data_IF_085558834276
#
_entry.id   IF_085558834276
#
_cell.length_a   1.000
_cell.length_b   1.000
_cell.length_c   1.000
_cell.angle_alpha   90.00
_cell.angle_beta   90.00
_cell.angle_gamma   90.00
#
_symmetry.space_group_name_H-M   'P 1'
#
loop_
_entity.id
_entity.type
_entity.pdbx_description
1 polymer ?
#
# COMPACT_ATOMS: atom_id res chain seq x y z
N UNK A 1 5.90 29.89 -25.83
CA UNK A 1 4.56 28.79 -25.21
C UNK A 1 5.70 28.24 -23.77
N UNK A 2 4.71 28.32 -22.76
CA UNK A 2 5.27 27.65 -21.70
C UNK A 2 5.00 26.32 -22.15
N UNK A 3 6.37 25.38 -22.44
CA UNK A 3 6.10 23.84 -22.47
C UNK A 3 5.79 23.46 -21.07
N UNK A 4 4.58 22.52 -20.88
CA UNK A 4 3.76 22.49 -19.48
C UNK A 4 5.19 20.69 -19.33
N UNK A 5 5.65 21.31 -17.61
CA UNK A 5 6.55 20.11 -17.19
C UNK A 5 5.85 18.92 -17.11
N UNK A 6 5.88 17.36 -17.07
CA UNK A 6 5.20 16.58 -17.28
C UNK A 6 5.92 14.88 -16.36
N UNK A 7 5.16 13.85 -16.10
CA UNK A 7 6.04 12.76 -15.35
C UNK A 7 6.11 11.87 -16.01
N UNK A 8 7.05 10.78 -16.79
CA UNK A 8 7.50 9.90 -17.32
C UNK A 8 6.22 8.20 -16.85
N UNK A 9 5.39 7.91 -17.47
CA UNK A 9 4.57 6.58 -16.88
C UNK A 9 5.91 5.90 -15.90
N UNK A 10 7.29 5.10 -16.24
CA UNK A 10 7.91 4.75 -15.45
C UNK A 10 8.56 5.10 -14.31
N UNK A 11 8.89 6.46 -14.64
CA UNK A 11 9.41 7.61 -12.89
C UNK A 11 8.18 7.83 -12.01
N UNK A 12 6.72 7.99 -12.83
CA UNK A 12 5.38 7.61 -11.75
C UNK A 12 5.56 6.05 -11.10
N UNK A 13 5.57 5.52 -11.98
CA UNK A 13 5.91 3.74 -11.31
C UNK A 13 6.57 3.59 -10.05
N UNK A 14 7.55 3.65 -10.50
CA UNK A 14 9.12 4.31 -10.01
C UNK A 14 8.74 4.52 -8.43
N UNK A 15 8.10 6.22 -8.59
CA UNK A 15 7.98 6.70 -7.24
C UNK A 15 6.66 5.93 -6.32
N UNK A 16 5.87 5.72 -7.16
CA UNK A 16 4.79 4.90 -6.08
C UNK A 16 5.30 3.40 -5.84
N UNK A 17 6.43 2.64 -6.84
CA UNK A 17 6.46 1.49 -5.91
C UNK A 17 7.60 2.22 -4.80
N UNK A 18 8.57 2.59 -4.08
CA UNK A 18 8.95 3.38 -3.65
C UNK A 18 7.96 3.97 -2.21
N UNK A 19 7.13 4.52 -2.98
CA UNK A 19 6.37 4.53 -1.75
C UNK A 19 5.48 4.08 -1.44
N UNK A 20 5.08 3.29 -1.95
CA UNK A 20 4.47 1.81 -0.94
C UNK A 20 4.99 1.07 -0.73
N UNK A 21 6.32 0.72 -1.16
CA UNK A 21 6.89 -0.41 -0.37
C UNK A 21 7.70 0.07 0.74
N UNK A 22 8.24 1.67 0.64
CA UNK A 22 7.96 2.60 1.92
C UNK A 22 7.60 2.41 3.17
N UNK A 23 5.92 2.51 2.72
CA UNK A 23 4.82 2.14 3.63
C UNK A 23 4.70 0.94 4.38
N UNK A 24 5.02 0.17 3.81
CA UNK A 24 5.55 -1.46 4.27
C UNK A 24 6.36 -1.69 5.18
N UNK A 25 7.43 -1.01 5.01
CA UNK A 25 8.83 -1.46 5.65
C UNK A 25 8.52 -0.18 7.20
N UNK A 26 7.49 0.66 7.01
CA UNK A 26 7.48 1.98 7.92
C UNK A 26 6.16 0.87 8.80
N UNK A 27 5.10 0.38 8.52
CA UNK A 27 4.02 -0.50 8.95
C UNK A 27 4.45 -1.23 9.97
N UNK A 28 5.82 -2.86 9.08
CA UNK A 28 6.70 -3.53 9.79
C UNK A 28 7.38 -3.13 11.10
N UNK A 29 8.04 -1.92 10.64
CA UNK A 29 8.88 -1.36 11.89
C UNK A 29 8.17 -1.09 12.83
N UNK A 30 6.89 -0.57 12.55
CA UNK A 30 6.51 -0.05 13.51
C UNK A 30 5.69 -1.08 14.77
N UNK A 31 5.20 -2.34 13.72
CA UNK A 31 4.30 -3.43 14.15
C UNK A 31 5.47 -4.31 14.90
N UNK A 32 6.86 -4.19 14.66
CA UNK A 32 7.90 -4.90 15.26
C UNK A 32 7.98 -6.30 14.40
N UNK A 33 7.45 -6.30 13.16
CA UNK A 33 7.08 -7.63 12.28
C UNK A 33 9.20 -7.72 11.49
N UNK A 34 9.34 -8.87 11.73
CA UNK A 34 10.54 -8.93 11.27
C UNK A 34 10.88 -8.83 9.43
N UNK A 35 12.13 -7.83 9.10
CA UNK A 35 11.95 -7.18 8.00
C UNK A 35 12.60 -7.82 6.71
N UNK A 36 13.53 -9.18 7.40
CA UNK A 36 13.89 -9.94 6.09
C UNK A 36 13.21 -11.62 6.47
N UNK A 37 12.59 -11.55 6.07
CA UNK A 37 11.48 -12.50 5.65
C UNK A 37 11.31 -13.04 3.92
N UNK A 38 10.49 -14.40 3.70
CA UNK A 38 10.34 -14.55 2.79
C UNK A 38 8.99 -13.52 2.14
N UNK A 39 7.97 -13.51 3.28
CA UNK A 39 6.57 -12.64 3.19
C UNK A 39 6.80 -11.18 2.58
N UNK A 40 8.52 -10.51 2.97
CA UNK A 40 8.94 -9.47 2.60
C UNK A 40 9.32 -9.21 1.14
N UNK A 41 9.91 -10.62 0.19
CA UNK A 41 9.48 -10.70 -0.90
C UNK A 41 7.82 -10.73 -1.47
N UNK A 42 7.12 -11.21 -1.07
CA UNK A 42 5.75 -11.32 -1.67
C UNK A 42 5.15 -10.22 -1.66
N UNK A 43 5.59 -9.27 -0.62
CA UNK A 43 5.12 -7.65 -0.48
C UNK A 43 5.67 -6.59 -1.27
N UNK A 44 7.11 -7.43 -1.89
CA UNK A 44 8.04 -6.28 -2.89
C UNK A 44 7.20 -6.76 -4.19
N UNK A 45 6.73 -7.87 -4.33
CA UNK A 45 5.55 -8.42 -5.81
C UNK A 45 4.45 -7.08 -5.81
N UNK A 46 3.60 -7.11 -4.62
CA UNK A 46 2.62 -6.91 -4.60
C UNK A 46 2.19 -5.14 -4.86
N UNK A 47 3.41 -4.39 -4.25
CA UNK A 47 3.26 -3.26 -3.99
C UNK A 47 3.84 -2.68 -5.64
N UNK A 48 4.75 -3.55 -6.23
CA UNK A 48 4.81 -3.47 -7.81
C UNK A 48 4.12 -3.74 -8.66
N UNK A 49 2.55 -4.64 -8.32
CA UNK A 49 1.60 -4.97 -9.25
C UNK A 49 0.93 -3.69 -8.92
N UNK A 50 0.66 -3.40 -7.49
CA UNK A 50 -0.50 -2.37 -7.35
C UNK A 50 0.42 -0.68 -7.81
N UNK A 51 1.22 -0.48 -7.58
CA UNK A 51 1.75 0.65 -8.32
C UNK A 51 1.82 0.59 -10.24
N UNK A 52 2.28 -0.20 -10.24
CA UNK A 52 1.71 -0.72 -12.19
C UNK A 52 0.44 -0.79 -12.72
N UNK A 53 -0.52 -1.44 -11.75
CA UNK A 53 -1.67 -1.28 -12.16
C UNK A 53 -2.54 0.46 -11.85
N UNK A 54 -2.42 1.10 -11.03
CA UNK A 54 -2.76 2.40 -10.37
C UNK A 54 -2.10 3.56 -12.10
N UNK A 55 -0.35 3.30 -12.18
CA UNK A 55 0.19 4.30 -13.34
C UNK A 55 -0.85 3.12 -14.67
N UNK A 56 -1.09 2.51 -14.88
CA UNK A 56 -1.77 1.49 -16.38
C UNK A 56 -3.41 2.35 -16.55
N UNK A 57 -4.15 2.70 -14.76
CA UNK A 57 -5.01 3.21 -14.87
C UNK A 57 -5.53 4.28 -15.09
N UNK A 58 -4.21 5.03 -14.82
CA UNK A 58 -4.04 6.70 -14.78
C UNK A 58 -3.51 7.15 -16.21
N UNK A 59 -3.01 6.18 -16.94
CA UNK A 59 -2.27 6.36 -18.17
C UNK A 59 -2.90 7.15 -19.30
N UNK A 60 -4.51 6.82 -19.12
CA UNK A 60 -5.22 7.89 -20.00
C UNK A 60 -5.36 9.14 -20.30
N UNK A 61 -5.32 9.83 -18.79
CA UNK A 61 -5.73 10.84 -18.06
C UNK A 61 -4.65 11.71 -18.32
N UNK A 62 -4.78 13.15 -18.38
CA UNK A 62 -4.29 14.29 -18.35
C UNK A 62 -3.40 14.32 -17.19
N UNK A 63 -2.12 14.75 -17.07
CA UNK A 63 -0.91 14.67 -16.09
C UNK A 63 -1.60 14.80 -14.50
N UNK A 64 -2.24 16.32 -14.34
CA UNK A 64 -2.30 16.95 -12.93
C UNK A 64 -3.63 16.06 -12.67
N UNK A 65 -4.43 15.08 -13.36
CA UNK A 65 -5.48 14.28 -12.68
C UNK A 65 -5.09 13.12 -12.21
N UNK A 66 -4.14 12.56 -12.96
CA UNK A 66 -3.44 11.54 -12.80
C UNK A 66 -2.29 11.68 -11.42
N UNK A 67 -1.97 12.28 -11.45
CA UNK A 67 -0.83 12.85 -10.40
C UNK A 67 -1.72 13.00 -8.68
N UNK A 68 -3.03 13.59 -9.01
CA UNK A 68 -3.71 14.03 -7.79
C UNK A 68 -4.49 12.47 -7.61
N UNK A 69 -5.13 11.84 -8.42
CA UNK A 69 -5.32 10.66 -7.75
C UNK A 69 -4.56 9.66 -7.10
N UNK A 70 -3.64 9.09 -7.88
CA UNK A 70 -2.83 8.54 -7.72
C UNK A 70 -2.02 8.99 -6.11
N UNK A 71 -1.82 10.09 -5.90
CA UNK A 71 -1.90 10.44 -4.35
C UNK A 71 -2.60 10.89 -3.51
N UNK A 72 -4.05 10.87 -3.95
CA UNK A 72 -5.07 10.68 -3.07
C UNK A 72 -5.15 9.25 -2.49
N UNK A 73 -4.77 8.08 -3.76
CA UNK A 73 -4.85 6.58 -3.10
C UNK A 73 -3.83 6.34 -2.51
N UNK A 74 -2.74 7.09 -2.53
CA UNK A 74 -1.51 6.97 -1.55
C UNK A 74 -1.78 7.47 -0.05
N UNK A 75 -2.58 8.40 -0.10
CA UNK A 75 -2.85 9.30 1.39
C UNK A 75 -3.61 8.31 2.09
N UNK A 76 -4.55 7.57 1.02
CA UNK A 76 -5.74 6.71 2.10
C UNK A 76 -5.34 5.79 2.49
N UNK A 77 -3.74 4.86 1.80
CA UNK A 77 -3.22 3.96 2.22
C UNK A 77 -2.38 4.13 3.42
N UNK A 78 -1.49 5.24 3.35
CA UNK A 78 -1.11 5.97 4.51
C UNK A 78 -1.80 5.95 5.69
N UNK A 79 -2.94 6.75 5.38
CA UNK A 79 -4.25 7.10 6.81
C UNK A 79 -4.64 5.30 7.11
N UNK A 80 -4.68 4.80 6.26
CA UNK A 80 -5.27 3.08 5.98
C UNK A 80 -3.57 2.54 7.56
N UNK A 81 -2.66 2.85 6.86
CA UNK A 81 -1.49 2.25 7.72
C UNK A 81 -1.66 3.19 9.01
N UNK A 82 -1.79 4.45 9.22
CA UNK A 82 -1.92 4.60 10.43
C UNK A 82 -2.85 4.23 11.44
N UNK A 83 -3.92 4.13 11.15
CA UNK A 83 -5.22 3.73 11.70
C UNK A 83 -4.85 2.52 11.85
N UNK A 84 -4.46 1.55 11.54
CA UNK A 84 -3.77 -0.17 11.73
C UNK A 84 -2.59 -0.02 12.59
N UNK A 85 -1.80 0.55 12.61
CA UNK A 85 -0.66 0.67 13.70
C UNK A 85 -1.69 1.68 15.31
N UNK A 86 -2.25 2.33 15.01
CA UNK A 86 -3.07 3.00 16.11
C UNK A 86 -4.43 2.18 16.77
N UNK A 87 -4.89 0.94 16.09
CA UNK A 87 -5.73 0.53 16.60
C UNK A 87 -5.44 -0.78 17.33
N UNK A 88 -4.33 -0.90 16.63
CA UNK A 88 -3.01 -2.13 17.25
C UNK A 88 -2.60 -1.47 18.32
N UNK A 89 -2.23 -0.77 18.65
CA UNK A 89 -1.57 -0.44 19.97
C UNK A 89 -2.86 0.16 20.96
N UNK A 90 -3.82 0.16 20.26
CA UNK A 90 -5.19 0.96 21.36
C UNK A 90 -5.66 -0.31 21.96
N UNK A 91 -6.49 -1.61 20.80
CA UNK A 91 -7.10 -3.33 20.94
C UNK A 91 -6.78 -3.88 21.26
N UNK A 92 -4.76 -4.07 21.04
CA UNK A 92 -4.16 -5.04 20.99
C UNK A 92 -4.03 -5.96 19.86
N UNK A 93 -4.85 -5.77 18.90
CA UNK A 93 -5.25 -6.50 18.01
C UNK A 93 -5.51 -5.53 16.32
N UNK A 94 -5.36 -5.93 14.87
CA UNK A 94 -5.55 -5.73 14.22
C UNK A 94 -7.26 -4.79 13.32
N UNK A 95 -7.24 -3.71 12.85
CA UNK A 95 -8.32 -3.75 12.58
C UNK A 95 -9.21 -4.24 11.20
N UNK A 96 -10.36 -4.93 11.39
CA UNK A 96 -11.19 -5.43 10.20
C UNK A 96 -12.21 -5.10 9.81
N UNK A 97 -12.63 -5.40 8.21
CA UNK A 97 -13.51 -4.79 7.51
C UNK A 97 -15.10 -4.77 8.41
N UNK A 98 -15.08 -5.60 8.89
CA UNK A 98 -16.65 -6.20 9.82
C UNK A 98 -16.72 -5.45 10.85
N UNK A 99 -15.53 -4.67 11.56
CA UNK A 99 -15.31 -3.66 12.48
C UNK A 99 -16.19 -2.46 12.53
N UNK A 100 -16.22 -2.45 10.88
CA UNK A 100 -16.92 -0.79 10.21
C UNK A 100 -18.52 -1.07 10.99
N UNK A 101 -19.09 -2.43 11.16
CA UNK A 101 -20.37 -2.26 10.98
C UNK A 101 -20.65 -2.23 12.46
N UNK A 102 -19.41 -1.25 13.25
CA UNK A 102 -20.20 -1.06 14.95
C UNK A 102 -19.84 0.10 14.88
N UNK A 103 -20.60 1.28 14.07
CA UNK A 103 -19.96 2.31 14.21
C UNK A 103 -20.81 3.30 15.34
N UNK A 104 -22.20 2.95 15.87
CA UNK A 104 -22.51 3.27 16.81
C UNK A 104 -21.45 3.07 18.53
N UNK A 105 -21.01 1.94 18.26
CA UNK A 105 -19.89 1.60 19.61
C UNK A 105 -18.70 2.42 19.79
N UNK A 106 -18.51 2.55 18.06
CA UNK A 106 -16.75 3.54 18.00
C UNK A 106 -17.12 5.04 18.39
N UNK A 107 -18.19 5.02 18.29
CA UNK A 107 -18.37 6.70 18.96
C UNK A 107 -18.11 6.87 19.84
N UNK A 108 -18.41 6.16 21.12
CA UNK A 108 -18.36 6.59 22.58
C UNK A 108 -16.64 5.84 22.90
N UNK A 109 -15.76 5.22 21.91
CA UNK A 109 -14.16 5.31 22.33
C UNK A 109 -13.38 5.93 21.83
N UNK A 110 -14.19 6.65 20.83
CA UNK A 110 -13.70 7.85 19.83
C UNK A 110 -12.46 8.90 20.73
N UNK A 111 -13.36 9.41 21.32
CA UNK A 111 -11.99 10.17 22.43
C UNK A 111 -11.07 9.28 22.85
N UNK A 112 -11.07 8.36 23.65
CA UNK A 112 -9.99 7.23 24.22
C UNK A 112 -9.55 7.08 23.34
N UNK A 113 -9.48 6.60 22.24
CA UNK A 113 -8.87 6.29 20.80
C UNK A 113 -7.78 7.44 20.94
N UNK A 114 -8.45 8.43 20.42
CA UNK A 114 -7.68 9.40 20.02
C UNK A 114 -6.56 10.42 21.26
N UNK A 115 -6.94 9.92 22.63
CA UNK A 115 -6.07 10.03 23.76
C UNK A 115 -4.60 8.90 23.77
N UNK A 116 -5.07 7.50 23.04
CA UNK A 116 -4.05 6.84 22.33
C UNK A 116 -3.30 6.89 21.22
N UNK A 117 -3.50 7.84 20.57
CA UNK A 117 -2.64 8.10 19.53
C UNK A 117 -1.44 8.71 19.62
N UNK A 118 -0.37 7.77 19.36
CA UNK A 118 0.82 8.21 20.00
C UNK A 118 1.65 9.12 18.32
N UNK A 119 2.57 10.20 18.63
CA UNK A 119 3.06 10.84 17.36
C UNK A 119 4.10 10.35 17.01
N UNK A 120 4.77 9.18 16.88
CA UNK A 120 5.25 8.34 16.27
C UNK A 120 4.49 8.19 14.90
N UNK A 121 3.53 7.60 15.27
CA UNK A 121 2.38 6.80 14.28
C UNK A 121 2.20 7.69 13.14
N UNK A 122 2.43 8.68 13.27
CA UNK A 122 1.92 9.63 11.99
C UNK A 122 3.66 9.72 10.92
N UNK A 123 4.66 9.31 11.60
CA UNK A 123 5.98 8.34 10.32
C UNK A 123 4.90 8.05 9.47
N UNK A 124 3.87 6.96 9.49
CA UNK A 124 3.28 6.81 8.16
C UNK A 124 2.92 7.42 7.24
N UNK A 125 2.78 8.75 7.61
CA UNK A 125 2.65 9.46 6.09
C UNK A 125 3.72 10.42 5.17
N UNK A 126 5.14 9.84 6.03
CA UNK A 126 5.92 10.05 5.38
C UNK A 126 6.50 9.61 3.80
N UNK A 127 5.67 8.72 3.58
CA UNK A 127 6.05 7.69 1.66
C UNK A 127 4.73 8.84 0.98
N UNK A 128 3.99 9.56 1.47
CA UNK A 128 3.55 10.69 1.12
C UNK A 128 3.94 11.53 0.54
N UNK A 129 4.62 12.23 1.81
CA UNK A 129 5.16 13.35 1.69
C UNK A 129 6.26 12.96 0.74
N UNK A 130 7.13 12.57 0.92
CA UNK A 130 8.28 11.66 -0.09
C UNK A 130 7.94 11.75 -1.58
N UNK A 131 6.71 10.95 -2.02
CA UNK A 131 5.62 11.23 -3.15
C UNK A 131 5.37 12.77 -3.49
N UNK A 132 5.34 13.68 -2.95
CA UNK A 132 4.46 14.79 -3.17
C UNK A 132 6.07 15.38 -3.72
N UNK A 133 7.19 14.90 -2.93
CA UNK A 133 8.15 15.74 -2.87
C UNK A 133 9.00 15.65 -3.97
N UNK A 134 8.87 14.02 -4.39
CA UNK A 134 9.74 13.56 -5.85
C UNK A 134 8.66 13.98 -6.65
N UNK A 135 7.35 13.97 -7.07
CA UNK A 135 6.67 14.67 -7.85
C UNK A 135 6.80 15.98 -8.24
N UNK A 136 7.05 16.65 -7.20
CA UNK A 136 7.66 18.14 -7.62
C UNK A 136 9.23 18.18 -8.63
N UNK A 137 9.82 17.32 -7.91
CA UNK A 137 11.64 17.62 -8.34
C UNK A 137 11.26 16.91 -10.05
N UNK A 138 10.26 15.67 -10.18
CA UNK A 138 10.67 15.04 -11.44
C UNK A 138 9.76 15.56 -12.69
N UNK A 139 10.02 16.92 -12.73
CA UNK A 139 8.57 17.17 -14.02
C UNK A 139 9.60 17.11 -15.33
N UNK A 140 10.09 15.62 -15.78
CA UNK A 140 10.31 15.60 -17.32
C UNK A 140 9.18 15.01 -18.42
N UNK A 141 9.86 15.51 -19.61
CA UNK A 141 8.84 15.12 -20.66
C UNK A 141 7.93 13.86 -21.11
N UNK A 142 7.30 13.93 -22.29
CA UNK A 142 6.22 12.88 -22.40
C UNK A 142 6.71 11.90 -23.30
N UNK A 143 6.32 10.35 -22.76
CA UNK A 143 6.16 9.87 -23.86
C UNK A 143 4.71 9.55 -24.12
N UNK A 144 4.78 9.93 -25.64
CA UNK A 144 2.98 9.37 -26.46
C UNK A 144 2.57 8.09 -25.29
N UNK A 145 1.65 7.56 -25.31
CA UNK A 145 0.87 7.07 -24.69
C UNK A 145 0.92 5.74 -26.03
N UNK A 146 1.45 5.02 -26.13
CA UNK A 146 1.70 3.40 -26.96
C UNK A 146 1.31 2.24 -26.35
N UNK A 147 0.19 2.12 -26.95
CA UNK A 147 -0.37 1.01 -27.33
C UNK A 147 0.26 -0.39 -27.02
N UNK A 148 1.44 -0.56 -27.66
CA UNK A 148 2.54 -1.50 -27.49
C UNK A 148 2.53 -1.83 -26.55
N UNK A 149 3.87 -0.87 -25.96
CA UNK A 149 4.54 -0.45 -24.47
C UNK A 149 3.13 -0.57 -23.47
N UNK A 150 1.90 -0.11 -23.89
CA UNK A 150 0.83 -0.56 -22.56
C UNK A 150 0.85 -1.95 -22.69
N UNK A 151 0.38 -2.62 -23.63
CA UNK A 151 -0.15 -4.18 -23.77
C UNK A 151 1.09 -5.31 -22.72
N UNK A 152 2.31 -4.61 -23.57
CA UNK A 152 3.83 -5.33 -22.80
C UNK A 152 3.82 -4.85 -20.74
N UNK A 153 3.54 -4.03 -20.52
CA UNK A 153 3.41 -3.13 -18.95
C UNK A 153 2.10 -4.03 -18.62
N UNK A 154 1.14 -4.76 -19.14
CA UNK A 154 0.09 -5.09 -18.72
C UNK A 154 0.20 -6.39 -18.68
N UNK A 155 1.00 -7.08 -19.16
CA UNK A 155 1.71 -8.69 -19.87
C UNK A 155 2.06 -8.76 -18.63
N UNK A 156 3.48 -8.06 -18.14
CA UNK A 156 4.03 -7.88 -16.96
C UNK A 156 3.58 -7.78 -15.60
N UNK A 157 2.65 -6.85 -15.78
CA UNK A 157 2.13 -7.14 -14.44
C UNK A 157 1.40 -8.09 -13.83
N UNK A 158 0.61 -8.43 -15.19
CA UNK A 158 0.10 -9.74 -15.08
C UNK A 158 0.81 -11.22 -14.22
N UNK A 159 2.25 -11.25 -15.50
CA UNK A 159 2.39 -12.17 -15.43
C UNK A 159 3.14 -11.74 -13.04
N UNK A 160 3.96 -10.41 -12.95
CA UNK A 160 4.37 -10.55 -11.52
C UNK A 160 3.21 -10.87 -10.54
N UNK A 161 1.40 -10.27 -10.83
CA UNK A 161 0.85 -10.34 -10.03
C UNK A 161 0.61 -11.95 -10.07
N UNK A 162 0.51 -12.96 -10.96
CA UNK A 162 0.41 -14.25 -10.73
C UNK A 162 1.61 -15.35 -9.81
N UNK A 163 2.56 -14.72 -9.68
CA UNK A 163 3.39 -14.82 -9.48
C UNK A 163 3.46 -14.78 -7.78
N UNK A 164 2.48 -13.49 -7.50
CA UNK A 164 2.79 -13.08 -6.39
C UNK A 164 1.16 -13.70 -5.69
N UNK A 165 0.42 -13.72 -6.32
CA UNK A 165 -1.05 -14.80 -6.08
C UNK A 165 -0.11 -16.60 -5.92
N UNK A 166 1.01 -17.07 -6.59
CA UNK A 166 0.93 -18.55 -6.75
C UNK A 166 2.23 -18.05 -5.27
N UNK A 167 2.92 -17.20 -5.01
CA UNK A 167 3.88 -17.27 -3.86
C UNK A 167 2.89 -17.72 -2.19
N UNK A 168 1.52 -17.13 -2.40
CA UNK A 168 1.07 -17.48 -0.82
C UNK A 168 0.70 -19.16 -0.83
N UNK A 169 1.28 -19.53 -2.04
CA UNK A 169 1.06 -21.21 -1.46
C UNK A 169 2.83 -21.84 -1.50
N UNK A 170 3.57 -20.99 -2.41
CA UNK A 170 5.14 -21.52 -2.45
C UNK A 170 5.71 -21.54 -0.47
N UNK A 171 5.59 -20.14 -0.26
CA UNK A 171 6.34 -19.43 0.69
C UNK A 171 5.92 -19.34 1.69
N UNK A 172 5.43 -20.80 2.16
CA UNK A 172 4.78 -20.82 3.57
C UNK A 172 5.57 -21.09 4.74
N UNK A 173 5.41 -19.93 5.98
CA UNK A 173 6.23 -20.79 7.03
C UNK A 173 5.61 -21.54 7.65
N UNK A 174 6.59 -22.78 8.04
CA UNK A 174 5.80 -24.03 8.22
C UNK A 174 5.40 -23.75 9.46
N UNK A 175 5.17 -22.58 10.54
CA UNK A 175 5.64 -22.34 12.23
C UNK A 175 4.49 -21.68 11.86
N UNK A 176 3.57 -21.11 10.62
CA UNK A 176 2.57 -19.94 11.11
C UNK A 176 1.47 -21.27 11.35
N UNK A 177 0.36 -20.46 12.24
CA UNK A 177 -0.59 -21.39 12.57
C UNK A 177 -2.09 -20.74 11.31
N UNK A 178 -1.57 -20.13 11.04
CA UNK A 178 -2.79 -19.66 9.95
C UNK A 178 -1.93 -19.29 8.44
N UNK A 179 -2.02 -20.04 7.43
CA UNK A 179 -1.48 -19.94 5.88
C UNK A 179 -1.48 -18.95 5.64
N UNK A 180 -1.16 -17.82 4.85
CA UNK A 180 -0.85 -17.20 3.85
C UNK A 180 -2.17 -16.96 3.13
N UNK A 181 -2.49 -18.00 2.62
CA UNK A 181 -3.78 -18.71 1.51
C UNK A 181 -4.68 -18.06 1.96
N UNK A 182 -4.96 -18.78 2.90
CA UNK A 182 -5.98 -18.57 3.88
C UNK A 182 -6.46 -17.24 4.45
N UNK A 183 -5.83 -16.36 4.90
CA UNK A 183 -5.88 -14.86 5.25
C UNK A 183 -6.28 -14.20 4.08
N UNK A 184 -5.74 -14.46 2.76
CA UNK A 184 -5.89 -13.82 1.39
C UNK A 184 -7.39 -13.57 1.17
N UNK A 185 -7.76 -15.01 1.00
CA UNK A 185 -9.32 -15.57 0.86
C UNK A 185 -10.08 -15.19 1.69
N UNK A 186 -9.87 -15.33 3.14
CA UNK A 186 -10.78 -15.61 4.55
C UNK A 186 -9.56 -14.51 4.98
N UNK A 187 -10.06 -13.36 5.89
CA UNK A 187 -10.00 -12.76 6.48
C UNK A 187 -10.31 -12.82 7.46
N UNK A 188 -10.08 -13.81 8.31
CA UNK A 188 -11.39 -14.12 9.42
C UNK A 188 -10.05 -14.10 10.27
N UNK A 189 -10.44 -13.33 11.36
CA UNK A 189 -9.64 -12.97 13.05
C UNK A 189 -10.08 -14.90 13.25
N UNK A 190 -9.02 -16.05 13.00
CA UNK A 190 -8.50 -16.64 13.76
C UNK A 190 -7.95 -16.10 15.09
N UNK A 191 -8.48 -15.89 16.07
CA UNK A 191 -7.99 -15.34 17.61
C UNK A 191 -6.98 -16.68 17.66
N UNK A 192 -5.84 -15.83 18.38
CA UNK A 192 -4.82 -16.79 19.17
C UNK A 192 -5.75 -16.43 20.62
N UNK A 193 -6.41 -17.86 20.54
CA UNK A 193 -7.22 -17.85 22.58
C UNK A 193 -6.69 -17.20 23.23
N UNK A 194 -7.21 -16.61 23.81
CA UNK A 194 -7.03 -16.77 25.16
C UNK A 194 -6.00 -17.83 25.82
N UNK A 195 -4.99 -17.43 26.14
CA UNK A 195 -4.30 -18.45 27.05
C UNK A 195 -3.47 -17.66 27.72
#
# INVERSE_FOLDING_TARGET
>A
MKQKRILSPIRHFQILAVSYFSLEILFRLLMNFDLFNVQMLRILMFTLTLSGLLVLVTMPLKPKPAIILNGVVLFAACFLGFSQVSYRNYMGNFFSVRLIGMFNEVASYSVDFISYLRPVYFICFLPFIAYLYMIRRNRDRIALFSWKETLTGSMILLTLHLFSLLSLGWWVNEIAIVLPREIYYEPVFSEPALR
#
